data_IF_560454525555
#
_entry.id   IF_560454525555
#
_cell.length_a   1.000
_cell.length_b   1.000
_cell.length_c   1.000
_cell.angle_alpha   90.00
_cell.angle_beta   90.00
_cell.angle_gamma   90.00
#
_symmetry.space_group_name_H-M   'P 1'
#
loop_
_entity.id
_entity.type
_entity.pdbx_description
1 polymer ?
#
# COMPACT_ATOMS: atom_id res chain seq x y z
N UNK A 1 12.85 -10.24 8.39
CA UNK A 1 13.96 -10.85 7.25
C UNK A 1 12.80 -11.05 5.93
N UNK A 2 13.42 -10.95 5.12
CA UNK A 2 12.37 -11.38 3.91
C UNK A 2 13.21 -12.41 2.71
N UNK A 3 14.70 -12.23 2.86
CA UNK A 3 15.65 -12.96 2.23
C UNK A 3 15.69 -11.88 1.01
N UNK A 4 15.29 -10.70 1.64
CA UNK A 4 15.73 -9.74 0.05
C UNK A 4 16.61 -8.30 0.52
N UNK A 5 17.06 -7.73 -0.35
CA UNK A 5 18.49 -6.23 0.10
C UNK A 5 18.08 -5.75 0.67
N UNK A 6 16.57 -5.22 0.77
CA UNK A 6 16.41 -4.12 1.54
C UNK A 6 16.38 -4.71 3.12
N UNK A 7 15.81 -5.37 3.43
CA UNK A 7 16.12 -6.25 4.66
C UNK A 7 17.17 -6.43 5.28
N UNK A 8 18.07 -7.36 4.29
CA UNK A 8 19.67 -7.90 4.92
C UNK A 8 20.39 -6.44 5.25
N UNK A 9 20.56 -5.46 4.32
CA UNK A 9 21.22 -4.32 4.59
C UNK A 9 20.67 -3.27 5.68
N UNK A 10 19.84 -3.57 6.15
CA UNK A 10 18.96 -3.11 7.72
C UNK A 10 19.40 -3.42 8.22
N UNK A 11 19.52 -4.96 8.51
CA UNK A 11 20.17 -5.66 9.64
C UNK A 11 21.57 -5.34 9.84
N UNK A 12 22.41 -5.62 8.56
CA UNK A 12 23.54 -5.02 8.27
C UNK A 12 24.36 -3.66 9.09
N UNK A 13 23.43 -2.61 8.92
CA UNK A 13 23.75 -1.11 9.39
C UNK A 13 23.49 -0.89 10.73
N UNK A 14 22.36 -2.05 11.24
CA UNK A 14 22.14 -1.74 12.84
C UNK A 14 23.33 -2.95 13.76
N UNK A 15 23.10 -3.77 12.91
CA UNK A 15 25.08 -4.33 13.84
C UNK A 15 26.05 -3.46 13.80
N UNK A 16 26.34 -2.95 12.21
CA UNK A 16 27.49 -1.58 12.45
C UNK A 16 27.12 -0.49 13.42
N UNK A 17 25.87 -0.03 13.74
CA UNK A 17 25.50 0.64 14.52
C UNK A 17 25.62 0.50 16.02
N UNK A 18 25.99 -1.04 16.20
CA UNK A 18 26.37 -1.33 17.81
C UNK A 18 25.16 -2.29 18.14
N UNK A 19 23.83 -2.03 17.65
CA UNK A 19 22.51 -2.78 18.03
C UNK A 19 22.69 -4.45 18.24
N UNK A 20 22.25 -4.89 19.01
CA UNK A 20 21.73 -6.64 19.46
C UNK A 20 20.92 -6.74 18.64
N UNK A 21 21.12 -7.20 17.51
CA UNK A 21 19.80 -7.58 16.34
C UNK A 21 20.00 -8.91 15.81
N UNK A 22 18.33 -9.01 16.72
CA UNK A 22 17.34 -10.32 15.94
C UNK A 22 16.33 -10.31 14.51
N UNK A 23 16.88 -11.27 13.74
CA UNK A 23 15.73 -11.31 12.94
C UNK A 23 14.81 -11.77 12.53
N UNK A 24 13.62 -11.40 11.98
CA UNK A 24 12.39 -11.55 12.38
C UNK A 24 11.64 -12.10 10.75
N UNK A 25 11.29 -13.39 10.41
CA UNK A 25 10.40 -13.72 9.30
C UNK A 25 9.09 -14.16 9.66
N UNK A 26 8.12 -12.68 8.99
CA UNK A 26 6.89 -12.75 9.00
C UNK A 26 6.38 -14.19 7.51
N UNK A 27 5.98 -15.50 7.78
CA UNK A 27 5.11 -16.45 6.86
C UNK A 27 3.75 -15.37 6.66
N UNK A 28 3.42 -14.80 5.59
CA UNK A 28 2.15 -14.08 5.40
C UNK A 28 1.64 -15.25 4.49
N UNK A 29 1.97 -15.51 3.43
CA UNK A 29 1.68 -15.95 2.04
C UNK A 29 2.79 -16.93 1.42
N UNK A 30 2.08 -18.27 1.02
CA UNK A 30 2.92 -18.36 0.19
C UNK A 30 2.04 -19.79 -0.88
N UNK A 31 2.86 -19.24 -1.79
CA UNK A 31 2.36 -20.20 -3.51
C UNK A 31 2.53 -21.18 -3.45
N UNK A 32 1.74 -22.36 -2.92
CA UNK A 32 2.45 -23.91 -2.91
C UNK A 32 3.13 -24.22 -1.53
N UNK A 33 4.34 -25.14 -1.57
CA UNK A 33 5.71 -25.66 -0.47
C UNK A 33 6.38 -24.28 -0.73
N UNK A 34 6.47 -23.39 -1.63
CA UNK A 34 7.45 -22.48 -1.94
C UNK A 34 7.85 -21.48 -0.61
N UNK A 35 8.90 -22.03 0.01
CA UNK A 35 9.42 -22.03 1.36
C UNK A 35 11.50 -21.04 1.41
N UNK A 36 11.55 -21.23 -0.18
CA UNK A 36 13.27 -20.60 -0.06
C UNK A 36 13.28 -19.76 0.36
N UNK A 37 12.64 -18.65 0.71
CA UNK A 37 12.90 -17.11 1.23
C UNK A 37 13.12 -17.46 2.63
N UNK A 38 12.43 -18.45 3.34
CA UNK A 38 12.87 -18.70 4.63
C UNK A 38 13.95 -19.32 4.96
N UNK A 39 14.67 -20.07 4.27
CA UNK A 39 16.55 -20.62 3.82
C UNK A 39 17.31 -19.21 3.74
N UNK A 40 16.87 -18.48 2.71
CA UNK A 40 17.51 -17.20 2.22
C UNK A 40 17.65 -16.69 3.19
N UNK A 41 16.29 -15.90 4.28
CA UNK A 41 16.39 -15.37 5.15
C UNK A 41 17.21 -16.28 6.77
N UNK A 42 16.93 -17.32 6.61
CA UNK A 42 17.98 -17.92 7.77
C UNK A 42 19.78 -17.89 7.79
N UNK A 43 19.80 -18.34 6.45
CA UNK A 43 21.14 -18.28 5.92
C UNK A 43 21.97 -16.85 6.00
N UNK A 44 21.19 -15.96 6.09
CA UNK A 44 22.18 -14.62 5.73
C UNK A 44 21.53 -14.21 7.54
N UNK A 45 20.92 -14.57 7.99
CA UNK A 45 20.85 -14.31 9.86
C UNK A 45 22.38 -14.95 9.85
N UNK A 46 22.09 -16.19 9.74
CA UNK A 46 23.36 -17.33 10.12
C UNK A 46 24.72 -16.42 9.70
N UNK A 47 24.70 -16.16 8.48
CA UNK A 47 25.96 -15.34 8.33
C UNK A 47 26.30 -14.15 8.68
N UNK A 48 25.18 -13.72 9.41
CA UNK A 48 25.28 -12.36 10.34
C UNK A 48 25.49 -12.59 11.97
N UNK A 49 25.69 -13.79 12.16
CA UNK A 49 25.66 -14.26 13.63
C UNK A 49 24.54 -14.10 14.30
N UNK A 50 23.62 -13.37 13.70
CA UNK A 50 22.16 -13.13 14.76
C UNK A 50 21.28 -14.25 14.67
N UNK A 51 20.63 -14.12 16.04
CA UNK A 51 19.27 -14.85 16.24
C UNK A 51 18.15 -15.02 14.89
N UNK A 52 17.28 -15.60 14.45
CA UNK A 52 16.30 -16.25 13.29
C UNK A 52 15.17 -16.65 14.21
N UNK A 53 13.95 -15.88 14.35
CA UNK A 53 12.54 -16.47 14.68
C UNK A 53 11.40 -16.13 13.43
N UNK A 54 11.23 -17.38 13.16
CA UNK A 54 10.33 -17.24 11.78
C UNK A 54 9.05 -17.26 12.95
N UNK A 55 7.79 -16.30 12.46
CA UNK A 55 6.68 -16.15 12.54
C UNK A 55 5.59 -16.55 11.85
N UNK A 56 4.74 -17.52 12.23
CA UNK A 56 3.35 -17.97 11.29
C UNK A 56 2.61 -17.01 11.56
N UNK A 57 2.28 -16.17 10.53
CA UNK A 57 1.11 -15.18 9.98
C UNK A 57 0.11 -15.70 9.12
N UNK A 58 0.06 -16.85 8.43
CA UNK A 58 -0.89 -16.66 7.18
C UNK A 58 -2.38 -17.02 7.51
N UNK A 59 -2.27 -17.40 8.83
CA UNK A 59 -4.12 -17.30 9.17
C UNK A 59 -4.55 -15.79 9.23
N UNK A 60 -4.06 -15.39 9.99
CA UNK A 60 -4.08 -13.50 10.24
C UNK A 60 -4.08 -12.82 8.90
N UNK A 61 -2.95 -13.19 8.23
CA UNK A 61 -2.95 -12.58 7.14
C UNK A 61 -3.87 -12.54 6.12
N UNK A 62 -4.49 -14.34 6.46
CA UNK A 62 -5.81 -14.30 5.17
C UNK A 62 -6.83 -13.93 5.55
N UNK A 63 -7.27 -13.85 6.77
CA UNK A 63 -8.08 -13.32 7.19
C UNK A 63 -8.39 -11.45 7.47
N UNK A 64 -7.63 -10.98 7.79
CA UNK A 64 -7.30 -9.55 7.64
C UNK A 64 -7.24 -8.74 6.01
N UNK A 65 -6.34 -9.42 5.44
CA UNK A 65 -5.76 -8.92 4.11
C UNK A 65 -6.26 -9.49 2.98
N UNK A 66 -6.03 -11.05 2.79
CA UNK A 66 -6.43 -11.78 1.44
C UNK A 66 -8.38 -11.44 1.26
N UNK A 67 -8.78 -12.04 2.67
CA UNK A 67 -10.36 -11.73 2.65
C UNK A 67 -10.61 -10.26 2.41
N UNK A 68 -10.31 -9.38 2.82
CA UNK A 68 -10.35 -7.86 2.73
C UNK A 68 -10.54 -7.58 0.76
N UNK A 69 -8.62 -7.96 0.36
CA UNK A 69 -8.72 -7.64 -1.14
C UNK A 69 -10.11 -8.60 -1.76
N UNK A 70 -10.16 -9.75 -1.20
CA UNK A 70 -11.27 -10.26 -2.42
C UNK A 70 -12.68 -9.63 -2.35
N UNK A 71 -13.07 -9.20 -1.08
CA UNK A 71 -14.07 -8.60 -0.51
C UNK A 71 -14.54 -7.27 -1.06
N UNK A 72 -13.45 -6.41 -1.47
CA UNK A 72 -13.60 -4.94 -1.79
C UNK A 72 -13.65 -5.31 -3.74
N UNK A 73 -12.93 -6.16 -3.50
CA UNK A 73 -13.30 -6.42 -5.76
C UNK A 73 -14.66 -6.65 -5.58
N UNK A 74 -15.25 -8.02 -4.93
CA UNK A 74 -17.07 -8.39 -5.27
C UNK A 74 -17.54 -7.19 -4.73
N UNK A 75 -17.25 -6.50 -4.05
CA UNK A 75 -17.69 -4.81 -3.71
C UNK A 75 -18.06 -3.64 -4.79
N UNK A 76 -16.95 -4.50 -6.31
CA UNK A 76 -16.65 -3.11 -7.12
C UNK A 76 -15.79 -2.21 -6.62
N UNK A 77 -14.93 -2.16 -5.72
CA UNK A 77 -13.85 -1.34 -5.06
C UNK A 77 -12.48 -1.57 -5.63
N UNK A 78 -11.49 -0.76 -5.67
CA UNK A 78 -10.16 -0.93 -6.26
C UNK A 78 -9.14 -1.16 -4.94
N UNK A 79 -8.97 -1.87 -4.13
CA UNK A 79 -8.68 -1.97 -2.72
C UNK A 79 -6.88 -1.60 -2.78
N UNK A 80 -6.16 -1.15 -1.80
CA UNK A 80 -4.74 -1.31 -1.48
C UNK A 80 -4.45 -1.99 -0.43
N UNK A 81 -3.89 -3.29 -0.58
CA UNK A 81 -3.45 -4.11 0.34
C UNK A 81 -2.54 -3.59 1.26
N UNK A 82 -1.54 -3.30 0.43
CA UNK A 82 -0.05 -3.19 1.34
C UNK A 82 -0.38 -2.00 2.50
N UNK A 83 -1.19 -0.68 2.35
CA UNK A 83 -1.49 0.07 2.93
C UNK A 83 -1.87 -0.31 4.10
N UNK A 84 -3.04 -1.49 4.58
CA UNK A 84 -3.76 -2.08 5.11
C UNK A 84 -2.90 -2.84 5.86
N UNK A 85 -2.14 -3.97 5.02
CA UNK A 85 -0.98 -4.36 5.78
C UNK A 85 -0.02 -3.81 6.37
N UNK A 86 0.50 -2.81 6.20
CA UNK A 86 1.76 -1.50 7.11
C UNK A 86 0.76 -1.74 8.12
N UNK A 87 -0.25 -0.94 8.44
CA UNK A 87 -0.66 -0.08 9.20
C UNK A 87 -1.56 -0.78 10.36
N UNK A 88 -1.86 -2.38 10.17
CA UNK A 88 -3.22 -3.11 10.78
C UNK A 88 -2.47 -4.50 11.28
N UNK A 89 -1.45 -4.64 10.65
CA UNK A 89 -0.78 -5.71 10.40
C UNK A 89 0.95 -5.74 10.97
N UNK A 90 1.47 -6.06 9.36
CA UNK A 90 3.04 -5.43 10.07
C UNK A 90 3.59 -4.98 11.22
N UNK A 91 3.59 -4.19 11.07
CA UNK A 91 3.77 -3.09 11.94
C UNK A 91 3.72 -3.62 13.57
N UNK A 92 1.99 -4.19 13.49
CA UNK A 92 1.79 -4.48 15.20
C UNK A 92 2.06 -5.36 15.22
N UNK A 93 2.26 -6.33 14.59
CA UNK A 93 2.84 -7.85 14.58
C UNK A 93 4.17 -7.44 15.20
N UNK A 94 4.88 -7.03 14.52
CA UNK A 94 6.38 -6.65 14.89
C UNK A 94 6.78 -5.88 15.90
N UNK A 95 5.71 -5.38 16.67
CA UNK A 95 5.82 -4.35 17.71
C UNK A 95 4.91 -5.35 19.07
N UNK A 96 4.28 -6.01 18.57
CA UNK A 96 3.61 -6.99 19.94
C UNK A 96 5.00 -8.33 20.08
N UNK A 97 5.22 -8.78 18.92
CA UNK A 97 6.64 -9.56 19.03
C UNK A 97 7.37 -8.80 20.12
N UNK A 98 8.68 -7.78 19.73
CA UNK A 98 9.19 -7.23 20.29
C UNK A 98 8.53 -6.81 21.61
N UNK A 99 7.56 -6.90 22.24
CA UNK A 99 7.13 -6.28 23.19
C UNK A 99 7.16 -7.62 24.04
N UNK A 100 6.89 -8.95 23.45
CA UNK A 100 6.98 -10.46 23.70
C UNK A 100 8.56 -10.82 24.54
N UNK A 101 9.04 -9.93 23.47
CA UNK A 101 10.73 -10.17 24.14
C UNK A 101 11.86 -9.39 24.65
N UNK A 102 10.79 -8.60 25.35
CA UNK A 102 11.11 -7.21 25.91
C UNK A 102 11.88 -6.25 25.58
N UNK A 103 11.88 -6.64 23.98
CA UNK A 103 13.01 -5.59 22.91
C UNK A 103 12.18 -4.17 22.77
N UNK A 104 12.76 -3.35 22.62
CA UNK A 104 12.25 -1.94 22.48
C UNK A 104 12.12 -1.63 21.31
N UNK A 105 13.15 -1.85 20.69
CA UNK A 105 13.36 -1.45 19.26
C UNK A 105 12.73 -2.03 18.09
N UNK A 106 12.63 -1.78 17.18
CA UNK A 106 11.99 -2.92 15.78
C UNK A 106 12.66 -2.02 14.76
N UNK A 107 12.81 -2.63 13.80
CA UNK A 107 13.17 -2.29 12.41
C UNK A 107 12.73 -2.72 11.29
N UNK A 108 12.79 -2.18 10.18
CA UNK A 108 12.28 -2.98 8.80
C UNK A 108 13.16 -1.91 7.63
N UNK A 109 13.02 -3.27 5.98
CA UNK A 109 14.02 -2.44 5.12
C UNK A 109 12.71 -1.06 4.67
N UNK A 110 12.13 -0.93 5.28
CA UNK A 110 11.77 0.67 4.50
C UNK A 110 12.31 1.61 4.48
N UNK A 111 12.00 2.26 2.87
CA UNK A 111 12.59 3.73 2.41
C UNK A 111 11.78 4.80 2.74
N UNK A 112 11.84 5.10 4.24
CA UNK A 112 10.96 5.90 4.80
C UNK A 112 12.38 6.80 5.95
N UNK A 113 11.56 7.84 6.41
CA UNK A 113 12.41 8.35 8.02
C UNK A 113 11.33 8.84 8.66
N UNK A 114 11.15 9.09 10.20
CA UNK A 114 10.51 9.59 11.11
C UNK A 114 11.51 11.14 11.38
N UNK A 115 10.39 11.82 12.03
CA UNK A 115 10.80 13.27 12.63
C UNK A 115 9.75 13.54 13.70
N UNK A 116 10.37 13.96 14.82
CA UNK A 116 9.69 15.10 15.63
C UNK A 116 9.29 16.24 15.46
N UNK A 117 8.26 16.90 15.77
CA UNK A 117 7.51 17.85 15.20
C UNK A 117 6.27 17.85 16.10
N UNK A 118 6.67 19.65 16.57
CA UNK A 118 5.69 19.85 17.68
C UNK A 118 5.08 18.57 18.70
N UNK A 119 6.40 17.90 19.15
CA UNK A 119 6.32 16.71 20.17
C UNK A 119 5.72 15.43 19.80
N UNK A 120 5.06 15.62 18.59
CA UNK A 120 4.89 14.30 18.04
C UNK A 120 5.69 13.56 16.67
N UNK A 121 5.75 12.37 16.58
CA UNK A 121 6.36 11.87 15.91
C UNK A 121 5.79 11.58 14.05
N UNK A 122 6.24 12.05 13.08
CA UNK A 122 5.86 11.67 11.96
C UNK A 122 6.52 11.04 11.39
N UNK A 123 5.85 10.36 10.32
CA UNK A 123 6.49 9.22 9.15
C UNK A 123 6.72 10.84 7.58
N UNK A 124 8.17 10.47 7.87
CA UNK A 124 8.59 11.63 6.25
C UNK A 124 8.93 10.65 5.01
N UNK A 125 9.09 11.53 3.98
CA UNK A 125 9.72 10.25 2.81
C UNK A 125 10.98 10.18 3.00
N UNK A 126 11.08 9.02 2.12
CA UNK A 126 12.61 8.51 2.05
C UNK A 126 13.36 9.22 1.42
N UNK A 127 14.57 9.80 1.42
CA UNK A 127 15.69 10.04 0.52
C UNK A 127 15.59 9.52 -1.05
N UNK A 128 15.34 8.44 -1.67
CA UNK A 128 15.27 7.87 -2.59
C UNK A 128 13.51 8.00 -3.05
N UNK A 129 13.24 9.16 -4.13
CA UNK A 129 12.06 9.13 -4.45
C UNK A 129 11.50 8.39 -5.62
N UNK A 130 12.26 7.18 -5.48
CA UNK A 130 11.57 6.60 -6.63
C UNK A 130 11.02 5.11 -5.78
N UNK A 131 11.80 5.08 -4.63
CA UNK A 131 11.54 3.82 -3.34
C UNK A 131 10.71 4.60 -2.44
N UNK A 132 10.33 5.73 -2.21
CA UNK A 132 9.59 6.06 -0.95
C UNK A 132 8.66 5.53 -0.86
N UNK A 133 8.48 4.83 -0.09
CA UNK A 133 7.19 4.12 1.40
C UNK A 133 6.42 4.65 2.06
N UNK A 134 6.40 6.13 2.11
CA UNK A 134 5.57 6.72 3.09
C UNK A 134 4.16 6.91 2.78
N UNK A 135 3.40 6.89 1.73
CA UNK A 135 2.15 6.84 1.26
C UNK A 135 1.77 5.51 2.25
N UNK A 136 2.16 4.26 2.17
CA UNK A 136 1.86 2.86 2.93
C UNK A 136 1.45 3.25 4.28
N UNK A 137 2.24 4.20 5.40
CA UNK A 137 2.53 4.11 6.56
C UNK A 137 1.61 5.21 7.04
N UNK A 138 0.53 5.54 6.99
CA UNK A 138 -0.39 6.98 7.04
C UNK A 138 -1.37 6.68 8.30
N UNK A 139 -1.32 5.26 8.47
CA UNK A 139 -2.00 5.13 9.38
C UNK A 139 -1.69 4.56 10.81
N UNK A 140 0.00 4.47 10.93
CA UNK A 140 0.58 4.57 12.23
C UNK A 140 0.66 5.49 13.24
N UNK A 141 0.41 4.45 14.41
CA UNK A 141 -0.18 5.42 15.96
C UNK A 141 1.66 5.56 16.25
N UNK A 142 1.48 6.81 17.11
CA UNK A 142 2.51 7.62 18.04
C UNK A 142 3.61 5.99 18.84
N UNK A 143 3.31 5.47 19.52
CA UNK A 143 3.48 4.66 20.22
C UNK A 143 4.45 3.60 19.26
N UNK A 144 4.15 3.01 17.77
CA UNK A 144 5.09 2.61 17.00
C UNK A 144 5.84 3.07 16.49
N UNK A 145 5.37 4.39 15.83
CA UNK A 145 6.34 5.90 15.59
C UNK A 145 7.37 6.10 16.11
N UNK A 146 7.46 5.85 17.52
CA UNK A 146 8.50 7.04 18.17
C UNK A 146 9.55 5.16 18.60
N UNK A 147 9.38 3.77 18.53
CA UNK A 147 10.11 2.43 18.69
C UNK A 147 10.84 2.04 17.20
N UNK A 148 9.92 2.51 15.76
CA UNK A 148 10.79 2.46 14.56
C UNK A 148 12.08 2.49 13.91
N UNK A 149 13.17 2.10 13.78
CA UNK A 149 14.13 2.54 13.46
C UNK A 149 14.09 2.09 11.84
N UNK A 150 14.70 2.61 11.10
CA UNK A 150 14.34 2.98 9.62
C UNK A 150 15.90 3.38 8.84
N UNK A 151 16.89 1.94 9.14
CA UNK A 151 17.71 2.45 8.56
C UNK A 151 18.24 2.95 7.25
N UNK A 152 17.64 2.41 6.27
CA UNK A 152 17.03 2.77 4.97
C UNK A 152 16.75 4.38 4.70
N UNK A 153 16.31 5.26 5.40
CA UNK A 153 14.90 5.94 4.92
C UNK A 153 16.36 7.22 4.20
N UNK A 154 16.99 7.22 4.38
CA UNK A 154 18.33 8.18 4.17
C UNK A 154 18.79 8.10 2.82
N UNK A 155 18.83 6.76 2.55
CA UNK A 155 19.42 6.33 1.11
C UNK A 155 18.36 5.75 0.06
N UNK A 156 19.41 6.00 -1.41
CA UNK A 156 19.20 5.12 -2.15
C UNK A 156 18.80 4.07 -2.44
N UNK A 157 18.59 3.64 -3.15
CA UNK A 157 18.21 1.91 -3.63
C UNK A 157 19.80 1.34 -4.21
N UNK A 158 20.41 2.38 -4.72
CA UNK A 158 22.01 2.34 -5.61
C UNK A 158 22.87 1.96 -4.39
N UNK A 159 22.73 2.69 -3.36
CA UNK A 159 23.77 2.89 -2.38
C UNK A 159 23.48 1.83 -1.17
N UNK A 160 22.20 0.56 -1.03
CA UNK A 160 21.86 -0.19 -0.51
C UNK A 160 22.78 -1.22 -1.31
N UNK A 161 22.24 -1.40 -2.24
CA UNK A 161 22.79 -2.32 -3.15
C UNK A 161 24.33 -2.13 -3.32
N UNK A 162 25.06 -1.39 -3.53
CA UNK A 162 26.25 -1.29 -3.62
C UNK A 162 26.93 -1.92 -1.62
N UNK A 163 26.61 -1.39 -0.86
CA UNK A 163 26.73 -1.80 0.79
C UNK A 163 27.05 -3.69 0.35
N UNK A 164 25.35 -4.01 0.36
CA UNK A 164 25.58 -5.16 0.27
C UNK A 164 26.62 -6.18 -0.52
N UNK A 165 26.84 -5.24 -1.82
CA UNK A 165 27.94 -6.38 -2.55
C UNK A 165 29.64 -6.07 -1.99
N UNK A 166 29.50 -4.90 -1.44
CA UNK A 166 30.88 -4.43 -0.98
C UNK A 166 31.05 -5.37 1.01
N UNK A 167 29.83 -6.21 1.47
CA UNK A 167 29.72 -6.98 2.26
C UNK A 167 29.68 -8.33 2.12
N UNK A 168 29.90 -8.88 0.37
CA UNK A 168 30.23 -10.19 0.14
C UNK A 168 28.40 -10.91 -0.28
N UNK A 169 27.78 -10.05 -0.30
CA UNK A 169 26.20 -10.32 -0.25
C UNK A 169 25.66 -10.25 -1.69
N UNK A 170 26.67 -10.53 -2.81
CA UNK A 170 26.24 -10.45 -4.30
C UNK A 170 25.14 -11.12 -4.42
N UNK A 171 24.62 -12.20 -4.06
CA UNK A 171 23.01 -12.85 -4.20
C UNK A 171 22.06 -11.73 -4.43
N UNK A 172 22.00 -11.06 -2.81
CA UNK A 172 21.13 -10.51 -2.08
C UNK A 172 21.41 -8.74 -2.78
N UNK A 173 22.67 -8.08 -3.67
CA UNK A 173 22.89 -7.14 -4.01
C UNK A 173 21.99 -7.21 -5.74
N UNK A 174 21.70 -7.95 -5.82
CA UNK A 174 21.41 -8.04 -7.85
C UNK A 174 19.82 -9.15 -7.95
N UNK A 175 19.74 -9.24 -6.73
CA UNK A 175 17.68 -9.78 -6.30
C UNK A 175 17.10 -8.47 -6.75
N UNK A 176 16.06 -9.39 -7.58
CA UNK A 176 14.76 -8.12 -8.33
C UNK A 176 14.32 -7.64 -7.41
N UNK A 177 13.59 -6.57 -7.60
CA UNK A 177 12.98 -5.88 -6.18
C UNK A 177 11.33 -6.11 -6.54
N UNK A 178 10.68 -7.05 -5.67
CA UNK A 178 9.14 -7.49 -5.77
C UNK A 178 8.31 -6.35 -6.27
N UNK A 179 7.74 -6.49 -7.36
CA UNK A 179 6.86 -5.58 -8.14
C UNK A 179 5.53 -6.38 -7.95
N UNK A 180 4.77 -5.24 -7.13
CA UNK A 180 3.06 -5.38 -7.23
C UNK A 180 2.79 -6.02 -5.82
N UNK A 181 1.84 -6.47 -5.37
CA UNK A 181 1.21 -7.24 -4.14
C UNK A 181 1.89 -8.72 -4.13
N UNK A 182 1.99 -8.81 -2.52
CA UNK A 182 3.24 -10.06 -2.80
C UNK A 182 2.64 -11.39 -2.45
N UNK A 183 1.35 -11.52 -2.43
CA UNK A 183 0.03 -12.58 -2.34
C UNK A 183 -0.10 -12.92 -3.88
N UNK A 184 0.17 -11.90 -4.68
CA UNK A 184 -0.55 -11.20 -5.92
C UNK A 184 0.31 -10.53 -7.03
N UNK A 185 1.90 -11.07 -7.40
CA UNK A 185 2.40 -10.86 -8.06
C UNK A 185 2.24 -10.44 -9.32
N UNK A 186 1.08 -11.37 -10.30
CA UNK A 186 1.07 -11.11 -11.67
C UNK A 186 -0.26 -10.52 -11.70
N UNK A 187 -1.54 -10.79 -12.35
CA UNK A 187 -2.94 -10.23 -12.87
C UNK A 187 -4.13 -10.44 -11.39
N UNK A 188 -4.71 -9.84 -10.62
CA UNK A 188 -5.51 -9.59 -10.04
C UNK A 188 -6.63 -10.79 -9.82
N UNK A 189 -6.75 -10.76 -11.46
CA UNK A 189 -7.90 -11.44 -11.69
C UNK A 189 -7.94 -12.65 -11.53
N UNK A 190 -6.70 -13.50 -12.09
CA UNK A 190 -6.23 -14.99 -11.97
C UNK A 190 -6.23 -15.18 -10.58
N UNK A 191 -6.13 -14.25 -9.70
CA UNK A 191 -5.88 -14.49 -8.00
C UNK A 191 -7.41 -14.56 -7.39
N UNK A 192 -8.41 -13.96 -8.07
CA UNK A 192 -9.77 -13.75 -7.73
C UNK A 192 -10.32 -14.67 -8.27
N UNK A 193 -9.73 -15.65 -9.49
CA UNK A 193 -10.52 -16.70 -9.96
C UNK A 193 -9.96 -17.67 -9.46
N UNK A 194 -8.80 -18.21 -8.85
CA UNK A 194 -8.61 -19.26 -7.66
C UNK A 194 -8.90 -19.44 -6.55
N UNK A 195 -9.57 -17.92 -6.07
CA UNK A 195 -9.95 -17.79 -4.70
C UNK A 195 -11.10 -17.72 -4.28
N UNK A 196 -12.10 -17.49 -4.88
CA UNK A 196 -13.60 -17.09 -4.99
C UNK A 196 -14.31 -18.21 -5.52
N UNK A 197 -15.44 -18.72 -4.88
CA UNK A 197 -16.53 -19.83 -5.61
C UNK A 197 -16.91 -19.75 -7.13
N UNK A 198 -16.35 -20.56 -7.78
CA UNK A 198 -16.71 -20.70 -9.11
C UNK A 198 -18.46 -20.21 -9.19
N UNK A 199 -18.10 -19.43 -10.32
CA UNK A 199 -19.40 -18.82 -10.64
C UNK A 199 -19.97 -18.00 -9.97
N UNK A 200 -19.28 -17.06 -8.76
CA UNK A 200 -19.37 -16.39 -7.91
C UNK A 200 -19.25 -15.20 -8.99
N UNK A 201 -18.80 -14.92 -10.14
CA UNK A 201 -18.44 -14.14 -10.82
C UNK A 201 -19.03 -14.77 -12.05
N UNK A 202 -20.17 -13.51 -12.39
CA UNK A 202 -20.58 -13.57 -13.95
C UNK A 202 -20.22 -12.88 -14.75
N UNK A 203 -20.20 -13.40 -15.99
CA UNK A 203 -20.51 -12.44 -17.40
C UNK A 203 -21.87 -11.27 -17.11
N UNK A 204 -21.48 -10.13 -17.51
CA UNK A 204 -22.49 -8.39 -17.69
C UNK A 204 -22.00 -7.79 -18.58
N UNK A 205 -22.68 -6.51 -18.90
CA UNK A 205 -22.44 -5.55 -19.79
C UNK A 205 -21.72 -4.49 -19.76
N UNK A 206 -21.17 -3.95 -20.71
CA UNK A 206 -20.79 -2.37 -20.61
C UNK A 206 -21.90 -1.99 -21.38
N UNK A 207 -22.03 -0.57 -20.69
CA UNK A 207 -22.96 0.80 -21.45
C UNK A 207 -22.31 2.38 -21.59
N UNK A 208 -22.51 2.91 -22.44
CA UNK A 208 -22.13 4.16 -22.23
C UNK A 208 -22.69 4.81 -21.61
N UNK A 209 -22.28 6.27 -21.22
CA UNK A 209 -22.85 7.16 -20.62
C UNK A 209 -24.23 7.60 -20.89
N UNK A 210 -24.71 7.52 -22.00
CA UNK A 210 -26.23 7.36 -22.74
C UNK A 210 -27.20 6.46 -22.13
N UNK A 211 -26.29 5.15 -21.78
CA UNK A 211 -27.12 3.88 -20.96
C UNK A 211 -27.51 2.95 -21.95
N UNK A 212 -26.28 3.09 -23.18
CA UNK A 212 -26.66 2.29 -24.52
C UNK A 212 -25.25 1.11 -24.33
N UNK A 213 -25.97 0.02 -24.65
CA UNK A 213 -25.01 -1.17 -24.47
C UNK A 213 -24.25 -1.20 -25.75
N UNK A 214 -22.97 -1.66 -25.21
CA UNK A 214 -21.81 -1.50 -26.28
C UNK A 214 -20.70 -2.51 -26.11
N UNK A 215 -21.09 -3.39 -25.26
CA UNK A 215 -20.38 -4.89 -25.12
C UNK A 215 -20.64 -5.85 -24.25
N UNK A 216 -19.99 -6.70 -23.72
CA UNK A 216 -19.54 -8.01 -22.74
C UNK A 216 -18.58 -7.62 -21.81
N UNK A 217 -18.54 -8.23 -20.89
CA UNK A 217 -17.75 -7.64 -19.54
C UNK A 217 -17.46 -9.50 -19.12
N UNK A 218 -16.27 -10.13 -18.47
CA UNK A 218 -16.05 -11.52 -17.77
C UNK A 218 -16.47 -11.24 -16.44
N UNK A 219 -16.83 -9.91 -15.84
CA UNK A 219 -17.77 -9.95 -14.88
C UNK A 219 -16.97 -8.53 -13.82
N UNK A 220 -17.75 -8.05 -13.71
CA UNK A 220 -17.31 -6.64 -13.03
C UNK A 220 -16.30 -6.09 -11.86
N UNK A 221 -16.20 -7.37 -11.22
CA UNK A 221 -14.72 -7.32 -9.91
C UNK A 221 -13.32 -7.27 -10.76
N UNK A 222 -13.75 -7.30 -12.46
CA UNK A 222 -12.24 -7.44 -13.04
C UNK A 222 -11.73 -6.18 -13.92
N UNK A 223 -12.78 -5.24 -13.09
CA UNK A 223 -12.57 -3.90 -13.89
C UNK A 223 -12.24 -2.50 -12.02
N UNK A 224 -11.88 -1.42 -13.05
CA UNK A 224 -10.86 -0.57 -12.09
C UNK A 224 -11.38 0.93 -12.36
N UNK A 225 -11.90 2.06 -11.66
CA UNK A 225 -12.67 3.23 -12.52
C UNK A 225 -10.50 3.58 -13.44
N UNK A 226 -11.23 4.53 -14.40
CA UNK A 226 -10.11 5.09 -15.20
C UNK A 226 -9.13 3.83 -15.89
N UNK A 227 -9.60 2.25 -16.00
CA UNK A 227 -9.03 1.59 -16.31
C UNK A 227 -9.23 1.66 -17.97
N UNK A 228 -8.05 1.76 -19.40
CA UNK A 228 -8.44 1.90 -20.35
C UNK A 228 -8.03 0.65 -21.42
N UNK A 229 -7.34 -0.34 -20.56
CA UNK A 229 -6.39 -1.62 -21.69
C UNK A 229 -7.36 -2.41 -20.40
N UNK A 230 -7.69 -3.29 -21.98
CA UNK A 230 -8.39 -5.12 -21.51
C UNK A 230 -9.80 -5.10 -21.20
N UNK A 231 -10.52 -3.85 -21.67
CA UNK A 231 -11.93 -3.76 -22.24
C UNK A 231 -12.63 -4.59 -22.94
N UNK A 232 -11.50 -4.93 -23.92
CA UNK A 232 -12.49 -5.98 -24.96
C UNK A 232 -13.00 -5.17 -25.56
N UNK A 233 -13.50 -4.06 -25.85
CA UNK A 233 -14.19 -2.85 -27.05
C UNK A 233 -13.42 -2.34 -28.04
N UNK A 234 -14.10 -2.99 -28.51
CA UNK A 234 -13.24 -2.41 -30.10
C UNK A 234 -13.67 -0.94 -30.97
N UNK A 235 -13.12 0.54 -30.45
CA UNK A 235 -13.63 1.18 -31.29
C UNK A 235 -12.56 2.42 -31.07
N UNK A 236 -13.14 3.11 -32.38
CA UNK A 236 -11.93 4.21 -32.89
C UNK A 236 -11.33 5.33 -32.33
N UNK A 237 -11.72 5.34 -31.14
CA UNK A 237 -11.83 5.87 -29.79
C UNK A 237 -11.29 5.24 -28.45
N UNK A 238 -10.29 6.27 -28.01
CA UNK A 238 -9.66 5.59 -26.05
C UNK A 238 -11.35 5.80 -25.04
N UNK A 239 -11.18 4.66 -24.26
CA UNK A 239 -12.39 4.24 -23.65
C UNK A 239 -11.69 3.74 -22.45
N UNK A 240 -12.92 4.62 -21.10
CA UNK A 240 -12.05 4.40 -19.62
C UNK A 240 -13.41 3.85 -19.10
N UNK A 241 -13.24 3.24 -18.19
CA UNK A 241 -14.39 2.35 -17.15
C UNK A 241 -14.38 3.53 -16.21
N UNK A 242 -15.81 3.85 -16.11
CA UNK A 242 -16.09 5.54 -15.82
C UNK A 242 -16.77 4.95 -13.97
N UNK A 243 -17.48 3.99 -14.14
CA UNK A 243 -18.62 3.55 -13.20
C UNK A 243 -18.68 1.74 -13.01
N UNK A 244 -18.73 1.31 -12.24
CA UNK A 244 -18.87 0.04 -11.90
C UNK A 244 -19.85 -0.02 -10.83
N UNK A 245 -21.02 -0.58 -11.15
CA UNK A 245 -22.77 -0.97 -10.56
C UNK A 245 -22.58 -2.30 -10.16
N UNK A 246 -22.24 -2.96 -9.04
CA UNK A 246 -22.11 -4.44 -8.56
C UNK A 246 -23.71 -5.18 -8.62
N UNK A 247 -24.61 -4.18 -8.56
CA UNK A 247 -25.84 -4.68 -7.86
C UNK A 247 -26.29 -5.39 -9.73
N UNK A 248 -25.87 -4.11 -10.34
CA UNK A 248 -26.58 -5.01 -11.54
C UNK A 248 -25.69 -5.31 -12.73
N UNK A 249 -24.42 -6.05 -11.91
CA UNK A 249 -23.16 -6.76 -13.03
C UNK A 249 -22.71 -5.70 -14.18
N UNK A 250 -23.06 -4.86 -13.79
CA UNK A 250 -22.91 -3.03 -15.09
C UNK A 250 -21.53 -2.51 -15.06
N UNK A 251 -20.95 -2.33 -16.19
CA UNK A 251 -19.84 -1.19 -16.22
C UNK A 251 -19.89 -0.48 -16.72
N UNK A 252 -20.09 0.99 -16.85
CA UNK A 252 -20.02 2.21 -17.59
C UNK A 252 -19.13 2.35 -17.97
N UNK A 253 -19.09 2.89 -19.48
CA UNK A 253 -17.53 3.25 -20.26
C UNK A 253 -17.77 4.72 -20.89
N UNK A 254 -16.80 5.88 -20.45
CA UNK A 254 -16.72 6.89 -21.02
C UNK A 254 -15.69 6.74 -22.18
N UNK A 255 -15.69 7.83 -22.74
CA UNK A 255 -14.88 8.53 -23.99
C UNK A 255 -13.96 9.67 -23.89
N UNK A 256 -14.36 10.37 -22.81
CA UNK A 256 -14.20 11.37 -22.51
C UNK A 256 -12.99 11.24 -20.61
N UNK A 257 -11.53 11.83 -21.11
CA UNK A 257 -10.91 11.44 -19.50
C UNK A 257 -11.73 12.56 -18.13
N UNK A 258 -12.42 13.66 -19.00
CA UNK A 258 -12.41 14.82 -18.17
C UNK A 258 -14.00 14.19 -17.42
N UNK A 259 -14.42 13.34 -18.28
CA UNK A 259 -16.10 12.36 -17.56
C UNK A 259 -15.42 11.64 -16.12
N UNK A 260 -14.26 11.46 -15.71
CA UNK A 260 -13.73 11.07 -15.05
C UNK A 260 -13.19 11.41 -13.81
N UNK A 261 -13.28 13.14 -13.82
CA UNK A 261 -13.00 14.20 -13.23
C UNK A 261 -13.73 14.42 -11.65
N UNK A 262 -13.15 14.63 -10.70
CA UNK A 262 -13.83 14.59 -9.21
C UNK A 262 -13.03 15.85 -8.42
N UNK A 263 -13.63 16.36 -7.73
CA UNK A 263 -13.13 17.21 -7.03
C UNK A 263 -13.71 16.63 -5.35
N UNK A 264 -13.98 15.85 -5.07
CA UNK A 264 -14.43 15.97 -3.78
C UNK A 264 -14.18 14.26 -3.41
N UNK A 265 -13.88 13.54 -2.00
CA UNK A 265 -14.36 12.52 -1.39
C UNK A 265 -14.06 12.18 -0.42
N UNK A 266 -14.57 11.37 0.02
CA UNK A 266 -14.82 10.89 1.63
C UNK A 266 -13.78 10.00 2.10
N UNK A 267 -12.69 10.12 3.03
CA UNK A 267 -12.50 8.82 3.69
C UNK A 267 -13.03 8.05 4.88
N UNK A 268 -12.81 6.70 4.92
CA UNK A 268 -12.87 6.37 6.49
C UNK A 268 -11.71 5.54 6.44
N UNK A 269 -12.16 5.13 7.86
CA UNK A 269 -10.59 3.91 8.63
C UNK A 269 -9.42 5.07 8.07
N UNK A 270 -9.48 6.00 8.42
CA UNK A 270 -8.66 7.58 8.52
C UNK A 270 -7.94 7.50 9.87
N UNK A 271 -6.41 7.92 9.74
CA UNK A 271 -5.87 8.47 11.16
C UNK A 271 -5.15 9.84 10.23
N UNK A 272 -5.01 10.72 11.44
CA UNK A 272 -4.70 12.28 11.50
C UNK A 272 -3.64 11.98 12.66
N UNK A 273 -2.24 12.97 12.22
CA UNK A 273 -1.14 12.53 13.89
C UNK A 273 -1.60 14.14 14.20
N UNK A 274 -1.94 15.30 13.68
CA UNK A 274 -2.35 16.27 14.16
C UNK A 274 -3.68 17.29 13.50
N UNK A 275 -4.84 16.99 14.20
CA UNK A 275 -6.11 17.41 13.51
C UNK A 275 -5.71 19.32 13.14
N UNK A 276 -5.31 19.35 14.42
CA UNK A 276 -5.71 21.07 14.29
C UNK A 276 -4.33 21.39 12.76
N UNK A 277 -3.68 20.62 12.54
CA UNK A 277 -2.39 20.78 11.22
C UNK A 277 -3.05 20.22 10.00
N UNK A 278 -4.24 19.97 9.72
CA UNK A 278 -4.88 19.22 8.97
C UNK A 278 -6.25 19.92 8.36
N UNK A 279 -6.99 20.07 9.57
CA UNK A 279 -8.43 20.35 9.46
C UNK A 279 -8.44 22.07 8.62
N UNK A 280 -9.63 22.40 8.40
CA UNK A 280 -9.51 23.53 7.14
C UNK A 280 -9.11 23.98 5.90
N UNK A 281 -8.30 25.20 6.04
CA UNK A 281 -7.51 25.31 4.76
C UNK A 281 -6.14 25.53 4.71
N UNK A 282 -5.22 25.18 4.08
CA UNK A 282 -3.63 25.22 4.39
C UNK A 282 -3.46 25.00 2.88
N UNK A 283 -2.61 25.74 2.45
CA UNK A 283 -2.35 26.10 1.11
C UNK A 283 -1.46 25.28 1.25
N UNK A 284 -0.62 24.68 1.82
CA UNK A 284 0.51 23.71 1.87
C UNK A 284 0.14 22.29 1.90
N UNK A 285 -1.13 21.92 2.02
CA UNK A 285 -1.81 20.76 2.67
C UNK A 285 -1.89 19.83 1.37
N UNK A 286 -1.88 18.49 0.57
CA UNK A 286 -1.65 18.16 -0.53
C UNK A 286 -2.04 16.45 -0.02
N UNK A 287 -3.25 16.19 -0.85
CA UNK A 287 -3.36 14.54 -0.72
C UNK A 287 -2.60 13.65 -1.78
N UNK A 288 -2.48 12.40 -2.13
CA UNK A 288 -1.33 11.59 -3.06
C UNK A 288 -2.98 10.37 -2.69
N UNK A 289 -3.56 9.87 -3.72
CA UNK A 289 -4.19 8.81 -4.37
C UNK A 289 -3.42 7.74 -4.49
N UNK A 290 -2.32 7.56 -4.71
CA UNK A 290 -1.50 6.82 -5.85
C UNK A 290 -0.08 6.89 -5.06
N UNK A 291 0.54 5.81 -5.01
CA UNK A 291 2.31 5.89 -4.77
C UNK A 291 2.77 6.39 -5.02
N UNK A 292 3.15 7.18 -6.13
CA UNK A 292 3.61 7.74 -6.78
C UNK A 292 3.39 9.43 -7.54
N UNK A 293 4.24 10.23 -7.44
CA UNK A 293 4.25 11.50 -7.97
C UNK A 293 2.83 11.91 -8.08
N UNK A 294 2.16 12.58 -7.47
CA UNK A 294 0.97 13.44 -7.09
C UNK A 294 1.08 14.04 -6.06
N UNK A 295 0.64 15.76 -6.86
CA UNK A 295 0.60 16.61 -5.71
C UNK A 295 -0.87 17.84 -5.15
N UNK A 296 -1.49 16.77 -4.88
CA UNK A 296 -3.39 17.73 -5.23
C UNK A 296 -3.37 18.28 -4.20
N UNK A 297 -3.54 19.51 -4.03
CA UNK A 297 -3.86 20.65 -3.02
C UNK A 297 -5.11 20.18 -2.72
N UNK A 298 -5.39 20.51 -1.44
CA UNK A 298 -6.69 19.94 -0.76
C UNK A 298 -7.19 20.58 0.46
N UNK A 299 -8.55 20.29 0.78
CA UNK A 299 -8.76 21.10 2.35
C UNK A 299 -10.01 19.64 3.19
N UNK A 300 -9.15 19.62 4.29
CA UNK A 300 -9.81 18.43 4.80
C UNK A 300 -11.07 18.94 6.08
N UNK A 301 -12.30 17.94 5.91
CA UNK A 301 -12.92 18.60 6.88
C UNK A 301 -13.82 17.04 7.79
N UNK A 302 -13.70 17.19 9.27
CA UNK A 302 -13.81 15.90 9.81
C UNK A 302 -15.78 15.98 9.65
N UNK A 303 -16.54 14.96 8.99
CA UNK A 303 -18.01 14.81 8.71
C UNK A 303 -18.45 14.58 9.57
N UNK A 304 -19.65 14.86 10.57
CA UNK A 304 -20.42 13.97 11.22
C UNK A 304 -20.87 12.89 11.72
N UNK A 305 -20.65 12.21 10.66
CA UNK A 305 -20.76 10.81 10.74
C UNK A 305 -19.54 9.72 10.76
N UNK A 306 -18.24 10.67 11.26
CA UNK A 306 -16.95 10.60 11.69
C UNK A 306 -15.93 9.87 9.99
N UNK A 307 -16.75 10.57 9.18
CA UNK A 307 -15.83 10.51 7.89
C UNK A 307 -14.76 11.86 7.79
N UNK A 308 -13.76 11.63 6.68
CA UNK A 308 -13.12 12.71 6.67
C UNK A 308 -13.51 13.24 5.33
N UNK A 309 -13.88 14.20 4.95
CA UNK A 309 -14.10 14.97 3.66
C UNK A 309 -12.76 15.87 3.24
N UNK A 310 -12.24 15.19 2.19
CA UNK A 310 -11.18 15.77 1.39
C UNK A 310 -11.98 16.69 0.09
N UNK A 311 -11.74 18.12 -0.21
CA UNK A 311 -11.76 18.75 -1.32
C UNK A 311 -10.65 19.27 -1.88
N UNK A 312 -11.13 18.76 -2.92
CA UNK A 312 -9.39 19.36 -3.98
C UNK A 312 -9.41 20.61 -4.35
N UNK A 313 -8.76 21.21 -4.57
CA UNK A 313 -8.62 22.38 -5.38
C UNK A 313 -8.64 22.53 -6.83
N UNK A 314 -8.14 21.36 -7.30
CA UNK A 314 -7.88 20.85 -8.53
C UNK A 314 -8.61 20.02 -8.80
N UNK A 315 -9.38 19.50 -10.01
CA UNK A 315 -10.31 18.37 -10.27
C UNK A 315 -9.22 17.16 -10.36
N UNK A 316 -9.64 16.20 -10.00
CA UNK A 316 -8.35 14.62 -9.97
C UNK A 316 -9.27 13.30 -10.99
N UNK A 317 -8.57 13.24 -11.70
CA UNK A 317 -9.28 11.65 -12.58
C UNK A 317 -9.22 10.90 -12.16
N UNK A 318 -10.18 9.34 -11.93
CA UNK A 318 -10.06 8.84 -11.65
C UNK A 318 -9.47 8.24 -9.90
N UNK A 319 -10.58 8.94 -8.97
CA UNK A 319 -10.75 8.59 -7.69
C UNK A 319 -11.63 6.92 -7.53
N UNK A 320 -10.80 5.94 -7.00
CA UNK A 320 -11.68 4.79 -6.73
C UNK A 320 -12.15 4.25 -5.56
N UNK A 321 -12.74 4.29 -5.29
CA UNK A 321 -13.25 3.24 -3.76
C UNK A 321 -12.29 2.21 -3.75
N UNK A 322 -12.35 2.64 -2.22
CA UNK A 322 -11.23 1.34 -1.99
C UNK A 322 -9.80 1.80 -1.65
N UNK A 323 -9.37 2.87 -2.85
CA UNK A 323 -7.47 3.25 -2.71
C UNK A 323 -7.43 4.28 -1.37
N UNK A 324 -5.89 4.27 -0.85
CA UNK A 324 -5.89 5.09 0.30
C UNK A 324 -6.02 6.42 -0.31
N UNK A 325 -5.54 7.39 0.56
CA UNK A 325 -5.30 8.53 0.53
C UNK A 325 -4.62 8.77 1.62
N UNK A 326 -3.22 9.79 1.04
CA UNK A 326 -1.68 9.76 2.14
C UNK A 326 -2.07 11.81 1.90
N UNK A 327 -2.25 12.28 3.46
CA UNK A 327 -2.17 13.51 3.28
C UNK A 327 -0.12 14.21 3.73
N UNK A 328 -0.12 14.94 2.72
CA UNK A 328 1.36 15.36 3.10
C UNK A 328 1.30 17.05 3.68
N UNK A 329 2.12 17.39 4.00
CA UNK A 329 2.76 18.62 4.10
C UNK A 329 4.48 18.61 3.93
N UNK A 330 4.93 19.19 2.91
CA UNK A 330 6.29 19.06 2.02
C UNK A 330 6.26 17.59 1.82
N UNK A 331 7.55 17.13 2.85
CA UNK A 331 8.42 15.69 3.00
C UNK A 331 7.41 15.11 4.07
N UNK A 332 6.55 15.45 4.93
CA UNK A 332 5.81 15.42 6.11
C UNK A 332 4.49 14.20 6.17
N UNK A 333 4.75 13.44 6.23
CA UNK A 333 2.52 12.47 6.24
C UNK A 333 2.22 12.94 7.27
N UNK A 334 0.99 14.02 7.16
CA UNK A 334 0.28 14.07 8.39
C UNK A 334 -1.31 13.51 8.68
N UNK A 335 -1.22 12.22 7.89
CA UNK A 335 -2.20 11.08 7.86
C UNK A 335 -2.78 10.73 7.06
N UNK A 336 -3.93 9.96 6.95
CA UNK A 336 -4.67 9.57 5.17
C UNK A 336 -5.73 8.33 5.99
N UNK A 337 -6.19 8.41 4.93
CA UNK A 337 -7.57 6.84 5.43
C UNK A 337 -7.99 6.25 4.34
N UNK A 338 -9.23 5.38 3.99
CA UNK A 338 -9.56 5.03 2.41
C UNK A 338 -10.60 5.15 1.81
N UNK A 339 -10.60 5.78 0.99
CA UNK A 339 -11.63 6.36 -0.43
C UNK A 339 -12.84 5.47 0.30
N UNK A 340 -13.76 5.84 0.52
CA UNK A 340 -15.25 5.52 0.98
C UNK A 340 -16.11 5.78 -0.10
N UNK A 341 -15.55 7.01 -0.79
CA UNK A 341 -16.93 7.57 -1.92
C UNK A 341 -16.28 8.52 -2.47
N UNK A 342 -16.45 9.21 -3.75
CA UNK A 342 -16.02 9.91 -4.47
C UNK A 342 -17.65 11.10 -5.22
N UNK A 343 -17.52 12.01 -5.14
CA UNK A 343 -18.32 12.87 -5.06
C UNK A 343 -17.84 13.70 -6.12
#
# INVERSE_FOLDING_TARGET
MSGGTDSSVAAILLQEAGYEVTGVTFRFYEKGDNTEYLDDARQLCDSLHIPHITYDARQIFKEQIISYFIDEYMAGHTPVPCTLCNNYLKWPLLQQLADEKGIYWFATGHYVQKRMINGLWHITCGADPDKDQSFFLWGLKQPTIERMLLPLGTMTKSEIRNIAAQRGFQKVATKRDSLGVCFCPMDYRNFLKEHITPGSIMPGDFYDETGQLIGRHEGYPFYTIGQRRGLGIYQNKALFVKQIIPEENKVVICDNMKSLEQNEMLLSDWNIVCPEEVYGQHDDLIVKIRYRKQANRCEVTPTADGRLHIRLLEPLTSIAIGQAAALYRGDTVMGGGITASSI
#
